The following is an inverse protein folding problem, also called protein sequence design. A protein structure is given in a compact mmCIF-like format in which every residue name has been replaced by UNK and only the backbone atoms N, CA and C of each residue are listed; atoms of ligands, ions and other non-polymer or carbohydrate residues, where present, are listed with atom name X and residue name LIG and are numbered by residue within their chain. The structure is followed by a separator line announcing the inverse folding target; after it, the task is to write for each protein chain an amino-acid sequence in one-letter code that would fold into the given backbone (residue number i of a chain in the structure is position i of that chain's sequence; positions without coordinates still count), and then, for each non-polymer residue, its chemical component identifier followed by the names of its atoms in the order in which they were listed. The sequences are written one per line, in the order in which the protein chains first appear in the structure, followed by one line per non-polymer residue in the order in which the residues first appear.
data_IF_390464943187
#
_entry.id   IF_390464943187
#
_cell.length_a   1.000
_cell.length_b   1.000
_cell.length_c   1.000
_cell.angle_alpha   90.00
_cell.angle_beta   90.00
_cell.angle_gamma   90.00
#
_symmetry.space_group_name_H-M   'P 1'
#
loop_
_entity.id
_entity.type
_entity.pdbx_description
1 polymer ?
#
# COMPACT_ATOMS: atom_id res chain seq x y z
N UNK A 1 0.02 12.10 14.01
CA UNK A 1 0.66 11.65 12.72
C UNK A 1 0.17 12.65 11.43
N UNK A 2 0.82 13.10 10.59
CA UNK A 2 0.27 13.69 9.18
C UNK A 2 0.03 12.58 8.28
N UNK A 3 -0.44 12.65 7.27
CA UNK A 3 -1.33 11.32 6.27
C UNK A 3 0.18 11.68 5.40
N UNK A 4 1.23 12.64 5.01
CA UNK A 4 2.72 12.25 4.63
C UNK A 4 3.30 11.45 5.31
N UNK A 5 3.70 11.06 6.62
CA UNK A 5 3.94 10.32 7.53
C UNK A 5 3.75 9.03 7.14
N UNK A 6 2.19 8.99 7.08
CA UNK A 6 1.68 7.61 7.25
C UNK A 6 2.08 7.23 6.17
N UNK A 7 1.76 7.80 4.50
CA UNK A 7 2.56 6.88 3.30
C UNK A 7 3.69 6.85 2.90
N UNK A 8 4.83 7.49 3.94
CA UNK A 8 6.26 7.27 3.77
C UNK A 8 6.59 6.18 4.39
N UNK A 9 5.78 6.00 5.69
CA UNK A 9 6.20 4.30 6.81
C UNK A 9 5.61 3.50 5.54
N UNK A 10 4.56 3.20 5.02
CA UNK A 10 4.20 2.69 4.33
C UNK A 10 4.92 1.80 3.08
N UNK A 11 5.54 3.88 1.98
CA UNK A 11 7.10 3.70 1.35
C UNK A 11 7.90 2.64 1.37
N UNK A 12 8.59 2.58 3.03
CA UNK A 12 9.77 2.54 3.09
C UNK A 12 9.72 1.15 3.71
N UNK A 13 8.56 0.53 4.35
CA UNK A 13 7.90 -1.15 4.23
C UNK A 13 7.77 -1.56 3.13
N UNK A 14 7.39 -1.39 1.79
CA UNK A 14 6.89 -1.79 0.63
C UNK A 14 8.76 -1.96 0.08
N UNK A 15 9.09 -0.71 -0.12
CA UNK A 15 10.57 -1.14 -0.06
C UNK A 15 11.46 -1.73 0.55
N UNK A 16 11.57 -1.78 1.57
CA UNK A 16 12.38 -3.08 2.45
C UNK A 16 12.31 -4.13 1.62
N UNK A 17 10.70 -4.36 1.65
CA UNK A 17 10.56 -6.07 1.20
C UNK A 17 10.02 -5.88 -0.20
N UNK A 18 11.13 -5.16 -0.87
CA UNK A 18 11.82 -5.62 -2.55
C UNK A 18 10.31 -5.67 -2.85
N UNK A 19 9.08 -4.92 -2.52
CA UNK A 19 7.57 -4.75 -3.14
C UNK A 19 7.53 -4.06 -4.28
N UNK A 20 7.69 -3.95 -5.81
CA UNK A 20 7.31 -3.26 -6.75
C UNK A 20 6.20 -2.12 -6.42
N UNK A 21 6.16 -0.84 -6.29
CA UNK A 21 4.80 0.35 -6.40
C UNK A 21 4.70 1.23 -7.10
N UNK A 22 4.10 2.04 -7.24
CA UNK A 22 3.50 3.93 -8.14
C UNK A 22 3.77 4.24 -6.61
N UNK A 23 5.12 5.28 -6.65
CA UNK A 23 5.22 6.42 -5.67
C UNK A 23 3.78 7.14 -5.79
N UNK A 24 3.10 7.28 -4.72
CA UNK A 24 1.87 8.11 -4.50
C UNK A 24 0.53 7.01 -3.72
N UNK A 25 1.12 6.51 -2.71
CA UNK A 25 -0.13 5.79 -2.04
C UNK A 25 -1.10 7.02 -2.09
N UNK A 26 -2.35 6.25 -1.84
CA UNK A 26 -3.52 7.16 -1.82
C UNK A 26 -3.84 6.40 -0.12
N UNK A 27 -3.81 7.11 0.50
CA UNK A 27 -4.86 7.02 1.88
C UNK A 27 -6.37 6.56 1.76
N UNK A 28 -6.17 5.17 2.03
CA UNK A 28 -7.78 4.62 1.89
C UNK A 28 -8.79 4.79 3.30
N UNK A 29 -9.05 3.85 3.89
CA UNK A 29 -10.17 3.31 4.50
C UNK A 29 -8.86 4.17 6.04
N UNK A 30 -9.37 4.59 7.04
CA UNK A 30 -8.95 4.83 8.53
C UNK A 30 -10.37 3.62 9.34
N UNK A 31 -9.61 3.13 10.07
CA UNK A 31 -10.27 2.10 11.07
C UNK A 31 -9.35 1.48 11.94
N UNK A 32 -9.96 1.80 13.88
CA UNK A 32 -9.46 1.24 14.76
C UNK A 32 -7.95 1.53 15.32
N UNK A 33 -7.54 3.19 14.28
CA UNK A 33 -5.86 3.36 14.73
C UNK A 33 -5.24 3.00 13.63
N UNK A 34 -5.78 2.18 13.28
CA UNK A 34 -4.97 2.35 11.86
C UNK A 34 -5.25 2.97 10.60
N UNK A 35 -4.72 3.33 9.69
CA UNK A 35 -4.70 3.71 8.34
C UNK A 35 -4.12 2.89 7.17
N UNK A 36 -5.36 2.42 6.67
CA UNK A 36 -4.84 2.17 4.74
C UNK A 36 -4.29 2.94 3.87
N UNK A 37 -3.04 2.14 3.29
CA UNK A 37 -2.36 3.01 2.11
C UNK A 37 -2.58 1.97 0.74
N UNK A 38 -3.08 2.47 0.39
CA UNK A 38 -3.50 2.02 -1.29
C UNK A 38 -2.35 2.07 -2.11
N UNK A 39 -1.35 1.22 -3.13
CA UNK A 39 -0.37 1.81 -3.65
C UNK A 39 -0.88 0.83 -5.27
N UNK A 40 -1.17 1.40 -5.96
CA UNK A 40 -1.64 0.82 -7.31
C UNK A 40 -0.25 0.06 -8.06
N UNK A 41 0.36 -0.90 -8.27
CA UNK A 41 1.10 -1.59 -8.53
C UNK A 41 1.04 -1.44 -10.33
N UNK A 42 1.92 -1.16 -11.02
CA UNK A 42 2.07 -0.72 -12.10
C UNK A 42 2.14 -2.27 -12.90
N UNK A 43 0.73 -2.78 -13.85
CA UNK A 43 0.40 -3.86 -14.49
C UNK A 43 1.18 -4.08 -15.39
N UNK A 44 1.77 -5.59 -15.48
CA UNK A 44 2.74 -5.59 -16.01
C UNK A 44 2.63 -5.40 -17.36
N UNK A 45 2.74 -4.82 -18.45
CA UNK A 45 1.51 -4.60 -19.56
C UNK A 45 1.76 -5.85 -20.59
N UNK A 46 1.62 -7.22 -20.58
CA UNK A 46 1.24 -7.96 -20.50
C UNK A 46 -0.15 -8.15 -21.60
N UNK A 47 -0.10 -7.98 -22.55
CA UNK A 47 -1.95 -8.07 -23.34
C UNK A 47 -2.25 -9.50 -23.45
N UNK A 48 -2.03 -10.46 -22.91
CA UNK A 48 -2.65 -11.61 -22.85
C UNK A 48 -3.33 -12.15 -21.46
N UNK A 49 -2.79 -11.13 -20.42
CA UNK A 49 -3.79 -11.23 -19.39
C UNK A 49 -4.98 -10.32 -19.58
N UNK A 50 -6.34 -11.27 -19.34
CA UNK A 50 -7.34 -10.67 -18.72
C UNK A 50 -7.41 -9.74 -17.89
N UNK A 51 -8.13 -8.70 -17.85
CA UNK A 51 -8.23 -7.24 -16.83
C UNK A 51 -8.40 -7.87 -15.75
N UNK A 52 -7.74 -8.70 -14.83
CA UNK A 52 -7.70 -8.74 -13.06
C UNK A 52 -7.47 -7.26 -12.54
N UNK A 53 -8.28 -6.82 -12.13
CA UNK A 53 -8.36 -5.43 -11.50
C UNK A 53 -6.51 -5.48 -10.52
N UNK A 54 -5.65 -4.56 -11.51
CA UNK A 54 -4.36 -4.48 -10.62
C UNK A 54 -4.27 -4.82 -9.47
N UNK A 55 -2.79 -5.67 -9.30
CA UNK A 55 -3.14 -6.27 -7.96
C UNK A 55 -2.66 -4.54 -7.20
N UNK A 56 -3.51 -4.02 -6.22
CA UNK A 56 -3.35 -2.86 -5.37
C UNK A 56 -2.71 -3.60 -4.22
N UNK A 57 -1.17 -2.97 -3.90
CA UNK A 57 -1.16 -2.99 -2.32
C UNK A 57 -1.19 -2.22 -1.62
N UNK A 58 -1.85 -3.27 -0.97
CA UNK A 58 -2.34 -1.93 0.61
C UNK A 58 -2.02 -2.35 1.82
N UNK A 59 -1.50 -1.21 2.30
CA UNK A 59 -1.24 -1.88 4.06
C UNK A 59 -1.50 -0.86 4.72
N UNK A 60 -1.57 -1.58 6.14
CA UNK A 60 -2.25 -0.94 7.35
C UNK A 60 -1.03 -0.11 8.04
N UNK A 61 -0.90 0.87 7.93
CA UNK A 61 -0.34 1.82 9.25
C UNK A 61 -1.01 2.10 10.40
N UNK A 62 -0.53 1.49 11.87
CA UNK A 62 -0.78 1.78 13.35
C UNK A 62 -0.61 3.34 13.27
N UNK A 63 -1.23 4.38 13.53
CA UNK A 63 -0.91 5.72 13.75
C UNK A 63 -0.47 6.01 15.19
N UNK A 64 -0.83 4.98 16.38
CA UNK A 64 -0.25 4.79 17.99
C UNK A 64 0.47 4.10 17.82
N UNK A 65 1.08 2.75 17.06
CA UNK A 65 2.52 2.07 17.69
C UNK A 65 3.21 2.38 16.88
N UNK A 66 2.94 3.01 15.70
CA UNK A 66 4.00 2.91 14.25
C UNK A 66 4.20 1.53 13.00
N UNK A 67 3.36 0.44 13.73
CA UNK A 67 3.11 -0.69 13.03
C UNK A 67 2.74 -0.95 11.42
N UNK A 68 3.21 -1.50 10.80
CA UNK A 68 2.99 -1.70 9.24
C UNK A 68 3.05 -3.22 8.91
N UNK A 69 1.61 -3.14 8.46
CA UNK A 69 1.20 -4.46 7.79
C UNK A 69 0.53 -4.52 6.49
N UNK A 70 1.35 -5.56 5.52
CA UNK A 70 0.29 -6.03 4.44
C UNK A 70 -0.54 -6.44 4.55
N UNK A 71 -1.15 -5.73 3.86
CA UNK A 71 -3.05 -6.67 3.48
C UNK A 71 -2.97 -7.48 2.21
N UNK A 72 -2.55 -8.56 2.72
CA UNK A 72 -2.86 -9.55 1.66
C UNK A 72 -3.86 -9.78 0.71
N UNK A 73 -4.17 -9.40 -0.10
CA UNK A 73 -5.96 -9.59 -0.92
C UNK A 73 -5.60 -10.97 -1.66
N UNK A 74 -6.02 -12.18 -0.75
CA UNK A 74 -6.47 -13.56 -1.68
C UNK A 74 -7.11 -13.56 -2.64
#
# INVERSE_FOLDING_TARGET
MIEVDIIKQAEEFLTSRDIGFVQSGIVGRKSDGKVEVIFPVPETLDPNVAVVEPPDVRVWVNAESGEVELINQM
#
